data_IF_327101464312
#
_entry.id   IF_327101464312
#
_cell.length_a   1.000
_cell.length_b   1.000
_cell.length_c   1.000
_cell.angle_alpha   90.00
_cell.angle_beta   90.00
_cell.angle_gamma   90.00
#
_symmetry.space_group_name_H-M   'P 1'
#
loop_
_entity.id
_entity.type
_entity.pdbx_description
1 polymer ?
#
# COMPACT_ATOMS: atom_id res chain seq x y z
N UNK A 1 -3.33 -11.80 26.26
CA UNK A 1 -2.31 -12.07 25.14
C UNK A 1 -3.51 -12.97 24.18
N UNK A 2 -4.22 -13.94 24.28
CA UNK A 2 -5.61 -14.30 23.61
C UNK A 2 -6.11 -13.23 22.57
N UNK A 3 -6.51 -11.91 22.85
CA UNK A 3 -7.09 -10.74 21.99
C UNK A 3 -6.18 -10.60 21.29
N UNK A 4 -4.85 -10.30 21.44
CA UNK A 4 -3.88 -9.50 20.35
C UNK A 4 -3.74 -10.78 19.22
N UNK A 5 -3.71 -11.77 19.53
CA UNK A 5 -3.55 -13.29 18.89
C UNK A 5 -4.63 -13.41 17.62
N UNK A 6 -5.85 -12.75 17.93
CA UNK A 6 -6.84 -12.80 17.50
C UNK A 6 -6.90 -11.85 16.45
N UNK A 7 -6.44 -11.08 17.12
CA UNK A 7 -6.39 -9.31 15.62
C UNK A 7 -5.67 -9.44 15.44
N UNK A 8 -4.19 -10.27 15.17
CA UNK A 8 -3.36 -10.96 14.03
C UNK A 8 -3.75 -11.11 13.16
N UNK A 9 -4.47 -12.62 13.49
CA UNK A 9 -4.85 -13.58 12.93
C UNK A 9 -6.01 -12.96 11.64
N UNK A 10 -6.89 -12.02 12.68
CA UNK A 10 -7.77 -11.96 11.46
C UNK A 10 -7.13 -10.60 10.44
N UNK A 11 -6.62 -10.17 10.83
CA UNK A 11 -5.56 -9.10 9.65
C UNK A 11 -4.83 -10.02 8.80
N UNK A 12 -4.69 -11.39 9.07
CA UNK A 12 -3.52 -12.13 8.25
C UNK A 12 -4.58 -12.79 7.75
N UNK A 13 -5.41 -13.78 8.20
CA UNK A 13 -6.64 -14.62 7.56
C UNK A 13 -7.72 -14.09 7.42
N UNK A 14 -8.14 -13.17 6.98
CA UNK A 14 -9.24 -12.37 6.59
C UNK A 14 -9.19 -12.31 5.16
N UNK A 15 -8.50 -11.57 4.64
CA UNK A 15 -8.29 -11.39 3.24
C UNK A 15 -7.84 -12.76 2.27
N UNK A 16 -7.33 -13.71 2.87
CA UNK A 16 -6.92 -14.63 2.32
C UNK A 16 -8.21 -15.74 2.47
N UNK A 17 -9.44 -15.59 3.24
CA UNK A 17 -10.10 -16.54 3.17
C UNK A 17 -11.79 -14.93 2.32
N UNK A 18 -11.87 -14.45 2.36
CA UNK A 18 -12.80 -13.35 2.05
C UNK A 18 -12.20 -13.31 0.25
N UNK A 19 -10.84 -13.07 0.30
CA UNK A 19 -11.01 -13.24 -0.98
C UNK A 19 -10.36 -14.55 -1.86
N UNK A 20 -10.61 -15.48 -0.78
CA UNK A 20 -10.42 -17.07 -1.59
C UNK A 20 -10.27 -17.12 -2.98
N UNK A 21 -11.03 -16.88 -3.97
CA UNK A 21 -11.24 -17.23 -4.97
C UNK A 21 -9.51 -17.19 -5.90
N UNK A 22 -9.12 -15.63 -5.09
CA UNK A 22 -7.76 -15.40 -5.66
C UNK A 22 -6.72 -16.59 -5.32
N UNK A 23 -6.83 -17.40 -4.81
CA UNK A 23 -5.52 -18.53 -4.76
C UNK A 23 -5.54 -19.15 -5.52
N UNK A 24 -6.85 -19.42 -6.73
CA UNK A 24 -6.94 -20.13 -7.61
C UNK A 24 -6.99 -19.33 -9.31
N UNK A 25 -7.23 -18.41 -8.84
CA UNK A 25 -7.35 -17.23 -10.35
C UNK A 25 -6.79 -15.86 -9.70
N UNK A 26 -5.98 -15.34 -9.50
CA UNK A 26 -5.64 -14.06 -8.86
C UNK A 26 -6.26 -13.10 -9.66
N UNK A 27 -6.23 -13.10 -10.98
CA UNK A 27 -6.53 -12.25 -12.18
C UNK A 27 -8.13 -12.15 -13.01
N UNK A 28 -8.82 -13.19 -11.99
CA UNK A 28 -10.06 -13.40 -12.60
C UNK A 28 -10.94 -12.39 -12.80
N UNK A 29 -10.79 -11.11 -12.58
CA UNK A 29 -11.81 -10.08 -12.80
C UNK A 29 -11.54 -9.99 -14.43
N UNK A 30 -10.48 -10.06 -15.40
CA UNK A 30 -10.54 -10.03 -16.69
C UNK A 30 -10.01 -8.83 -17.31
N UNK A 31 -9.72 -7.71 -16.32
CA UNK A 31 -9.60 -6.72 -16.53
C UNK A 31 -8.10 -5.97 -16.92
N UNK A 32 -7.66 -4.70 -16.27
CA UNK A 32 -6.35 -4.41 -15.74
C UNK A 32 -5.70 -5.38 -14.86
N UNK A 33 -6.16 -5.97 -14.63
CA UNK A 33 -5.27 -7.59 -13.81
C UNK A 33 -4.73 -8.36 -14.28
N UNK A 34 -5.21 -8.48 -15.99
CA UNK A 34 -5.02 -9.80 -16.52
C UNK A 34 -4.38 -8.55 -18.29
N UNK A 35 -4.24 -7.12 -18.29
CA UNK A 35 -3.85 -6.97 -19.54
C UNK A 35 -2.87 -6.05 -19.35
N UNK A 36 -2.74 -5.25 -17.83
CA UNK A 36 -1.79 -4.77 -17.66
C UNK A 36 -0.95 -4.69 -16.07
N UNK A 37 -1.25 -4.86 -15.12
CA UNK A 37 -0.56 -5.08 -13.85
C UNK A 37 -0.01 -6.66 -13.51
N UNK A 38 -0.69 -7.73 -14.06
CA UNK A 38 -0.02 -8.81 -14.16
C UNK A 38 1.02 -9.04 -14.89
N UNK A 39 0.60 -8.89 -16.39
CA UNK A 39 1.93 -9.00 -17.41
C UNK A 39 3.13 -8.45 -16.98
N UNK A 40 2.93 -6.50 -16.74
CA UNK A 40 4.03 -5.49 -16.11
C UNK A 40 4.89 -5.95 -15.32
N UNK A 41 4.25 -6.34 -13.84
CA UNK A 41 5.02 -7.15 -12.95
C UNK A 41 6.01 -8.40 -13.32
N UNK A 42 5.37 -8.83 -14.15
CA UNK A 42 6.05 -10.23 -14.53
C UNK A 42 7.43 -9.89 -15.39
N UNK A 43 6.71 -9.02 -16.44
CA UNK A 43 8.00 -8.98 -17.18
C UNK A 43 9.16 -7.75 -16.64
N UNK A 44 8.81 -7.03 -15.48
CA UNK A 44 10.19 -6.43 -14.69
C UNK A 44 10.64 -7.21 -13.99
N UNK A 45 9.92 -8.63 -12.94
CA UNK A 45 10.87 -9.58 -12.66
C UNK A 45 11.52 -10.20 -13.50
N UNK A 46 10.91 -10.84 -15.00
CA UNK A 46 12.39 -11.58 -16.05
C UNK A 46 13.46 -10.35 -16.24
N UNK A 47 13.09 -9.30 -16.13
CA UNK A 47 14.19 -8.25 -16.93
C UNK A 47 15.46 -8.43 -15.60
N UNK A 48 14.65 -8.19 -14.03
CA UNK A 48 15.80 -8.27 -13.32
C UNK A 48 16.38 -9.30 -13.39
N UNK A 49 15.95 -10.47 -13.41
CA UNK A 49 16.34 -11.79 -13.36
C UNK A 49 17.19 -11.85 -14.14
N UNK A 50 17.24 -11.48 -15.54
CA UNK A 50 18.04 -11.93 -16.86
C UNK A 50 19.06 -10.90 -16.42
N UNK A 51 19.45 -10.04 -15.29
CA UNK A 51 20.70 -9.16 -14.98
C UNK A 51 19.99 -7.87 -16.35
N UNK A 52 19.04 -7.96 -17.36
CA UNK A 52 18.83 -6.79 -17.94
C UNK A 52 18.47 -5.39 -17.66
N UNK A 53 18.99 -4.24 -17.55
CA UNK A 53 18.09 -3.11 -17.34
C UNK A 53 17.12 -2.90 -18.36
N UNK A 54 15.75 -3.23 -17.88
CA UNK A 54 14.55 -3.86 -18.70
C UNK A 54 14.09 -2.53 -19.12
N UNK A 55 14.52 -1.73 -20.19
CA UNK A 55 14.56 -0.32 -20.31
C UNK A 55 13.67 -0.40 -21.49
N UNK A 56 13.34 -1.64 -22.51
CA UNK A 56 12.04 -1.50 -22.68
C UNK A 56 11.10 -2.85 -23.09
N UNK A 57 10.70 -2.56 -22.88
CA UNK A 57 8.85 -3.28 -23.19
C UNK A 57 8.53 -3.43 -24.97
N UNK A 58 8.77 -5.00 -25.63
CA UNK A 58 8.69 -4.98 -26.89
C UNK A 58 7.05 -5.08 -26.96
N UNK A 59 5.95 -5.09 -25.90
CA UNK A 59 4.92 -5.02 -26.06
C UNK A 59 4.34 -4.25 -26.90
N UNK A 60 4.29 -2.60 -25.56
CA UNK A 60 4.29 -1.30 -25.58
C UNK A 60 4.74 -0.99 -27.16
N UNK A 61 3.32 -0.17 -27.91
CA UNK A 61 3.82 0.26 -29.33
C UNK A 61 5.25 0.94 -29.73
N UNK A 62 5.22 1.86 -28.77
CA UNK A 62 6.88 2.11 -28.80
C UNK A 62 7.87 2.36 -28.01
N UNK A 63 7.60 0.80 -27.09
CA UNK A 63 8.58 0.81 -26.00
C UNK A 63 8.45 1.51 -25.11
N UNK A 64 8.09 0.83 -23.79
CA UNK A 64 8.00 2.28 -22.66
C UNK A 64 9.38 1.34 -21.72
N UNK A 65 10.04 2.12 -21.08
CA UNK A 65 11.31 1.38 -19.77
C UNK A 65 10.36 1.12 -18.51
N UNK A 66 10.58 0.23 -18.46
CA UNK A 66 9.97 -0.35 -17.13
C UNK A 66 10.58 0.54 -16.02
N UNK A 67 11.68 0.91 -15.68
CA UNK A 67 11.97 1.75 -14.84
C UNK A 67 11.18 3.31 -14.87
N UNK A 68 11.13 3.30 -16.14
CA UNK A 68 10.45 4.85 -16.06
C UNK A 68 8.72 4.83 -15.87
N UNK A 69 8.38 3.65 -16.25
CA UNK A 69 7.09 3.70 -15.67
C UNK A 69 6.59 3.25 -14.17
N UNK A 70 6.20 4.34 -13.49
CA UNK A 70 5.69 4.34 -12.33
C UNK A 70 4.79 2.80 -11.49
N UNK A 71 4.08 2.63 -12.85
CA UNK A 71 3.09 1.84 -12.30
C UNK A 71 3.53 0.07 -12.43
N UNK A 72 5.09 -0.09 -12.97
CA UNK A 72 5.91 -1.26 -13.06
C UNK A 72 5.79 -1.22 -11.60
N UNK A 73 5.88 -0.43 -10.44
CA UNK A 73 5.90 -0.18 -9.04
C UNK A 73 7.43 -1.04 -8.72
N UNK A 74 8.58 -1.42 -9.50
CA UNK A 74 9.22 -2.01 -9.17
C UNK A 74 10.18 -1.77 -7.52
N UNK A 75 10.11 -0.25 -7.07
CA UNK A 75 10.34 0.18 -5.77
C UNK A 75 9.90 -0.37 -4.46
N UNK A 76 7.94 -0.98 -4.62
CA UNK A 76 7.02 -1.12 -4.39
C UNK A 76 7.36 -2.81 -3.93
N UNK A 77 7.53 -3.40 -1.80
CA UNK A 77 8.80 -4.34 -1.76
C UNK A 77 8.07 -5.71 -2.40
N UNK A 78 6.10 -5.38 -2.52
CA UNK A 78 5.93 -6.59 -2.78
C UNK A 78 5.72 -7.41 -4.38
N UNK A 79 6.54 -5.92 -5.01
CA UNK A 79 6.81 -6.49 -6.59
C UNK A 79 8.48 -7.92 -6.33
N UNK A 80 8.66 -7.41 -5.45
CA UNK A 80 10.10 -8.31 -5.98
C UNK A 80 9.68 -10.06 -4.68
N UNK A 81 7.86 -10.43 -4.80
CA UNK A 81 7.88 -11.78 -4.67
C UNK A 81 7.85 -12.69 -5.85
N UNK A 82 7.78 -11.73 -7.41
CA UNK A 82 7.67 -11.83 -8.48
C UNK A 82 9.21 -12.50 -8.71
N UNK A 83 10.50 -12.18 -7.84
CA UNK A 83 11.64 -12.45 -8.23
C UNK A 83 12.17 -13.86 -7.71
N UNK A 84 11.05 -14.61 -6.71
CA UNK A 84 11.12 -16.01 -5.96
C UNK A 84 9.92 -16.32 -5.95
N UNK A 85 8.75 -16.23 -6.42
CA UNK A 85 7.86 -17.40 -6.26
C UNK A 85 7.23 -17.28 -7.95
N UNK A 86 6.36 -18.15 -8.09
CA UNK A 86 5.40 -17.85 -8.95
C UNK A 86 4.62 -16.86 -9.38
N UNK A 87 4.34 -15.98 -10.57
CA UNK A 87 4.06 -14.80 -11.02
C UNK A 87 1.82 -14.90 -10.14
N UNK A 88 1.48 -16.11 -10.15
CA UNK A 88 0.36 -16.36 -9.61
C UNK A 88 0.36 -16.07 -7.99
N UNK A 89 1.49 -16.52 -7.25
CA UNK A 89 1.55 -16.60 -5.92
C UNK A 89 1.79 -15.76 -5.90
N UNK A 90 2.89 -14.59 -6.09
CA UNK A 90 2.93 -13.30 -5.98
C UNK A 90 2.24 -12.40 -6.07
N UNK A 91 1.13 -12.13 -7.32
CA UNK A 91 0.32 -11.34 -7.51
C UNK A 91 -0.86 -11.58 -6.06
N UNK A 92 -1.50 -13.16 -6.02
CA UNK A 92 -2.39 -13.30 -5.12
C UNK A 92 -1.73 -12.67 -4.00
N UNK A 93 -0.18 -12.82 -3.31
CA UNK A 93 0.24 -12.64 -1.95
C UNK A 93 -0.03 -10.64 -2.04
N UNK A 94 0.26 -10.38 -3.04
CA UNK A 94 0.20 -8.86 -3.37
C UNK A 94 -0.81 -8.02 -3.02
N UNK A 95 -2.21 -8.69 -3.62
CA UNK A 95 -3.70 -8.18 -3.22
C UNK A 95 -3.92 -8.82 -1.39
N UNK A 96 -3.50 -9.54 -1.32
CA UNK A 96 -3.65 -10.33 0.46
C UNK A 96 -3.38 -9.11 1.22
N UNK A 97 -1.91 -9.00 0.81
CA UNK A 97 -1.13 -8.17 1.89
C UNK A 97 -1.35 -6.41 1.95
N UNK A 98 -1.78 -6.27 0.95
CA UNK A 98 -2.46 -4.70 0.82
C UNK A 98 -3.86 -4.43 1.74
N UNK A 99 -4.57 -5.96 1.69
CA UNK A 99 -6.04 -5.68 2.34
C UNK A 99 -5.60 -6.28 3.44
N UNK A 100 -4.43 -6.54 3.99
CA UNK A 100 -3.94 -7.01 5.33
C UNK A 100 -3.00 -5.69 6.01
N UNK A 101 -2.99 -5.28 5.43
CA UNK A 101 -2.41 -3.69 5.55
C UNK A 101 -2.95 -2.15 6.09
N UNK A 102 -4.09 -2.64 4.87
CA UNK A 102 -5.39 -1.64 4.93
C UNK A 102 -5.92 -1.83 6.55
N UNK A 103 -6.34 -3.31 6.40
CA UNK A 103 -6.95 -3.57 7.82
C UNK A 103 -5.94 -3.21 9.18
N UNK A 104 -4.83 -3.69 9.49
CA UNK A 104 -4.01 -3.35 10.25
C UNK A 104 -3.76 -1.54 10.35
N UNK A 105 -3.79 -1.34 9.51
CA UNK A 105 -3.40 0.30 9.57
C UNK A 105 -4.72 1.04 10.25
N UNK A 106 -5.85 0.58 9.87
CA UNK A 106 -7.26 1.41 10.28
C UNK A 106 -7.20 0.66 11.38
N UNK A 107 -7.30 -0.55 12.06
CA UNK A 107 -7.20 -0.97 13.55
C UNK A 107 -6.48 0.17 14.33
N UNK A 108 -5.05 0.06 13.75
CA UNK A 108 -4.12 0.58 14.68
C UNK A 108 -4.49 2.49 14.88
N UNK A 109 -4.87 2.91 13.90
CA UNK A 109 -5.61 4.50 13.54
C UNK A 109 -6.52 4.69 14.59
N UNK A 110 -7.67 3.57 14.56
CA UNK A 110 -8.50 3.79 15.10
C UNK A 110 -8.55 3.54 16.96
N UNK A 111 -7.75 2.72 17.00
CA UNK A 111 -7.61 2.36 18.57
C UNK A 111 -6.48 3.76 19.04
N UNK A 112 -5.53 4.22 18.09
CA UNK A 112 -5.36 5.51 18.51
C UNK A 112 -6.06 6.75 18.96
N UNK A 113 -6.72 6.90 17.88
CA UNK A 113 -8.25 8.13 17.77
C UNK A 113 -9.12 7.49 19.49
N UNK A 114 -8.56 6.40 20.06
CA UNK A 114 -9.66 6.16 21.40
C UNK A 114 -10.40 5.27 20.92
N UNK A 115 -10.86 4.42 20.15
CA UNK A 115 -12.09 3.78 19.58
C UNK A 115 -11.63 2.44 20.73
N UNK A 116 -13.05 1.65 21.36
CA UNK A 116 -12.58 0.41 21.88
C UNK A 116 -12.15 -0.51 20.94
N UNK A 117 -11.62 -1.69 21.12
CA UNK A 117 -11.06 -2.59 20.12
C UNK A 117 -12.36 -3.51 18.81
N UNK A 118 -13.09 -3.32 19.89
CA UNK A 118 -14.52 -4.34 18.84
C UNK A 118 -14.88 -3.49 17.65
N UNK A 119 -14.78 -2.33 17.89
CA UNK A 119 -15.09 -1.03 17.27
C UNK A 119 -14.49 -0.66 15.99
N UNK A 120 -13.07 -0.52 16.58
CA UNK A 120 -11.64 -0.99 15.60
C UNK A 120 -11.54 -1.82 14.87
N UNK A 121 -12.16 -3.39 15.28
CA UNK A 121 -12.07 -4.03 14.14
C UNK A 121 -13.17 -4.29 13.30
N UNK A 122 -14.30 -3.81 13.45
CA UNK A 122 -15.25 -3.60 13.15
C UNK A 122 -14.81 -2.74 11.74
N UNK A 123 -14.37 -1.62 11.82
CA UNK A 123 -14.01 0.05 10.99
C UNK A 123 -12.75 -0.86 9.96
N UNK A 124 -11.35 -1.27 10.88
CA UNK A 124 -11.00 -2.25 9.93
C UNK A 124 -11.28 -3.18 9.01
N UNK A 125 -12.55 -3.52 8.91
CA UNK A 125 -13.21 -4.78 8.24
C UNK A 125 -13.54 -3.76 7.17
N UNK A 126 -14.62 -2.75 7.61
CA UNK A 126 -15.30 -2.03 6.58
C UNK A 126 -14.40 -1.75 5.31
N UNK A 127 -13.45 -1.23 6.25
CA UNK A 127 -12.35 0.10 4.87
C UNK A 127 -11.61 -1.14 4.12
N UNK A 128 -11.07 -2.29 4.89
CA UNK A 128 -10.34 -3.01 3.75
C UNK A 128 -11.34 -4.09 3.02
N UNK A 129 -12.72 -4.19 3.16
CA UNK A 129 -13.15 -4.51 2.34
C UNK A 129 -14.39 -3.60 1.59
N UNK A 130 -14.41 -2.39 1.78
CA UNK A 130 -15.01 -1.36 1.50
C UNK A 130 -15.36 -1.83 -0.50
N UNK A 131 -16.14 -0.90 -1.11
CA UNK A 131 -16.69 -0.94 -2.07
C UNK A 131 -15.22 -0.57 -3.16
N UNK A 132 -14.44 0.30 -2.70
CA UNK A 132 -13.43 0.93 -3.42
C UNK A 132 -12.61 -0.36 -3.17
N UNK A 133 -11.87 -0.76 -2.50
CA UNK A 133 -10.84 -1.57 -2.46
C UNK A 133 -10.99 -2.83 -2.71
N UNK A 134 -12.11 -3.34 -2.53
CA UNK A 134 -12.97 -4.73 -3.40
C UNK A 134 -12.76 -4.42 -4.85
N UNK A 135 -13.45 -3.15 -5.72
CA UNK A 135 -13.53 -3.02 -6.94
C UNK A 135 -12.26 -2.72 -7.79
N UNK A 136 -11.33 -2.24 -6.79
CA UNK A 136 -10.06 -1.78 -7.50
C UNK A 136 -9.05 -3.18 -7.35
N UNK A 137 -9.45 -3.94 -6.97
CA UNK A 137 -8.56 -5.22 -6.91
C UNK A 137 -7.97 -5.59 -7.69
N UNK A 138 -8.13 -5.07 -8.84
CA UNK A 138 -7.49 -5.24 -10.27
C UNK A 138 -6.78 -4.44 -11.06
N UNK A 139 -6.83 -3.47 -9.80
CA UNK A 139 -5.57 -1.48 -10.18
C UNK A 139 -4.92 -2.41 -8.86
N UNK A 140 -3.32 -2.89 -9.12
CA UNK A 140 -2.80 -3.32 -7.67
C UNK A 140 -1.72 -2.11 -6.99
N UNK A 141 -1.44 -1.55 -8.15
CA UNK A 141 -0.98 -0.30 -7.55
C UNK A 141 -1.84 0.96 -6.96
N UNK A 142 -2.78 0.85 -7.04
CA UNK A 142 -4.00 1.71 -6.49
C UNK A 142 -4.47 1.58 -5.01
N UNK A 143 -4.75 -0.18 -5.15
CA UNK A 143 -5.12 -0.46 -3.94
C UNK A 143 -3.96 -0.45 -2.91
N UNK A 144 -2.79 -0.95 -3.37
CA UNK A 144 -1.11 -1.06 -2.54
C UNK A 144 -1.11 0.58 -2.32
N UNK A 145 -1.41 1.37 -2.54
CA UNK A 145 -1.67 3.00 -2.41
C UNK A 145 -2.28 3.46 -1.03
N UNK A 146 -3.23 2.70 -1.21
CA UNK A 146 -4.60 2.91 -0.59
C UNK A 146 -4.98 2.59 0.87
N UNK A 147 -4.26 1.16 0.54
CA UNK A 147 -4.17 0.39 2.05
C UNK A 147 -2.87 1.21 3.18
N UNK A 148 -2.11 2.22 2.58
CA UNK A 148 -1.21 2.93 3.45
C UNK A 148 -1.80 4.26 3.67
N UNK A 149 -3.42 4.82 3.35
CA UNK A 149 -3.64 6.03 4.40
C UNK A 149 -4.18 6.02 5.39
N UNK A 150 -4.50 4.80 6.27
CA UNK A 150 -4.34 4.93 7.38
C UNK A 150 -3.62 4.68 8.53
N UNK A 151 -2.33 4.28 7.66
CA UNK A 151 -0.93 3.91 8.61
C UNK A 151 -0.48 5.39 8.00
N UNK A 152 -0.72 6.68 7.23
CA UNK A 152 -0.23 8.06 7.57
C UNK A 152 -0.73 8.77 8.58
N UNK A 153 -2.63 7.88 8.52
CA UNK A 153 -3.32 9.00 9.80
C UNK A 153 -2.92 8.84 11.16
N UNK A 154 -2.77 7.22 11.02
CA UNK A 154 -2.40 6.74 12.42
C UNK A 154 -0.33 7.65 12.64
N UNK A 155 0.09 7.61 11.78
CA UNK A 155 1.49 8.44 12.14
C UNK A 155 1.57 9.91 12.69
N UNK A 156 0.45 10.49 12.25
CA UNK A 156 0.64 11.55 12.29
C UNK A 156 -0.08 12.00 13.73
N UNK A 157 -1.05 11.29 13.89
CA UNK A 157 -1.28 10.69 15.80
C UNK A 157 -0.23 10.82 16.33
N UNK A 158 1.08 10.46 16.29
CA UNK A 158 1.66 10.36 17.00
C UNK A 158 3.06 11.35 16.81
N UNK A 159 2.73 12.54 15.85
CA UNK A 159 3.69 14.05 16.04
C UNK A 159 3.59 14.47 17.25
N UNK A 160 2.62 14.24 18.15
CA UNK A 160 2.38 15.13 19.09
C UNK A 160 2.81 14.46 20.21
N UNK A 161 2.83 13.12 20.61
CA UNK A 161 3.50 12.66 21.41
C UNK A 161 5.15 12.44 21.50
N UNK A 162 5.18 11.68 20.40
CA UNK A 162 6.31 10.91 19.82
C UNK A 162 7.25 11.18 18.05
N UNK A 163 7.44 13.07 18.16
CA UNK A 163 7.85 13.29 16.67
C UNK A 163 9.07 12.43 16.30
N UNK A 164 9.38 11.85 16.79
CA UNK A 164 10.63 11.12 16.10
C UNK A 164 10.51 9.41 15.91
N UNK A 165 9.17 9.11 16.48
CA UNK A 165 8.61 7.83 15.94
C UNK A 165 7.85 8.19 14.76
N UNK A 166 6.88 9.11 14.93
CA UNK A 166 6.30 9.55 13.67
C UNK A 166 6.98 9.79 12.47
N UNK A 167 8.25 10.57 12.25
CA UNK A 167 9.19 10.87 11.03
C UNK A 167 9.23 9.32 10.44
N UNK A 168 9.40 8.29 11.91
CA UNK A 168 10.64 6.93 11.40
C UNK A 168 8.88 6.25 10.77
N UNK A 169 8.31 5.94 10.97
CA UNK A 169 6.60 5.91 10.30
C UNK A 169 6.57 6.31 9.09
N UNK A 170 6.47 8.03 8.91
CA UNK A 170 5.75 8.84 7.93
C UNK A 170 6.68 8.73 6.47
N UNK A 171 8.33 9.04 7.04
CA UNK A 171 8.75 9.05 5.50
C UNK A 171 8.85 7.51 5.11
N UNK A 172 9.28 6.02 5.69
CA UNK A 172 8.59 4.69 4.73
C UNK A 172 6.98 4.91 4.52
N UNK A 173 6.13 5.30 4.86
CA UNK A 173 4.62 5.44 4.32
C UNK A 173 4.45 5.94 2.88
N UNK A 174 5.63 7.58 3.34
CA UNK A 174 4.88 8.29 2.10
C UNK A 174 6.07 7.71 0.69
N UNK A 175 6.99 7.41 0.69
CA UNK A 175 7.88 6.50 0.03
C UNK A 175 7.06 5.58 -0.73
N UNK A 176 6.72 4.47 0.28
CA UNK A 176 5.88 3.63 -0.40
C UNK A 176 4.77 3.54 -0.81
N UNK A 177 3.84 4.72 -0.86
CA UNK A 177 2.77 5.33 -1.53
C UNK A 177 3.16 5.65 -2.86
N UNK A 178 4.14 6.33 -3.07
CA UNK A 178 4.89 6.94 -4.34
C UNK A 178 5.48 5.84 -5.24
N UNK A 179 6.17 4.93 -4.51
CA UNK A 179 6.49 3.68 -4.92
C UNK A 179 5.44 2.58 -5.51
N UNK A 180 4.46 2.56 -4.78
CA UNK A 180 3.13 1.82 -5.56
C UNK A 180 2.49 2.53 -6.92
N UNK A 181 3.00 3.82 -7.07
CA UNK A 181 2.73 4.25 -8.96
C UNK A 181 1.79 4.65 -9.44
N UNK A 182 1.24 5.03 -8.50
CA UNK A 182 -0.45 5.48 -8.80
C UNK A 182 -0.69 6.31 -8.74
N UNK A 183 -0.04 7.58 -9.27
CA UNK A 183 0.08 8.51 -8.98
C UNK A 183 -1.39 9.87 -8.32
N UNK A 184 -2.03 9.50 -9.10
CA UNK A 184 -3.81 9.94 -8.65
C UNK A 184 -4.11 9.52 -7.38
N UNK A 185 -3.96 8.79 -7.17
CA UNK A 185 -4.10 8.13 -5.62
C UNK A 185 -3.12 8.63 -4.58
N UNK A 186 -2.07 8.48 -4.58
CA UNK A 186 -0.89 9.49 -3.64
C UNK A 186 -1.03 10.64 -3.91
N UNK A 187 -1.52 11.45 -4.76
CA UNK A 187 -2.14 12.96 -4.48
C UNK A 187 -3.67 12.81 -3.27
N UNK A 188 -4.20 12.02 -4.06
CA UNK A 188 -5.67 12.02 -3.13
C UNK A 188 -5.56 12.23 -1.64
N UNK A 189 -4.39 10.91 -1.07
CA UNK A 189 -3.84 10.69 0.34
C UNK A 189 -3.00 11.78 0.67
N UNK A 190 -2.51 12.10 -0.06
CA UNK A 190 -1.69 13.71 1.02
C UNK A 190 -2.43 15.03 0.97
N UNK A 191 -3.53 15.00 -0.21
CA UNK A 191 -4.87 15.85 0.58
C UNK A 191 -5.34 15.32 1.74
N UNK A 192 -5.79 14.15 2.05
CA UNK A 192 -6.29 13.50 3.12
C UNK A 192 -5.63 13.74 4.14
N UNK A 193 -4.37 13.37 3.95
CA UNK A 193 -3.36 13.32 5.10
C UNK A 193 -2.68 14.92 5.71
N UNK A 194 -2.99 15.80 4.32
CA UNK A 194 -2.40 17.17 5.08
C UNK A 194 -3.78 18.21 5.96
N UNK A 195 -5.14 17.69 5.38
CA UNK A 195 -6.30 18.07 5.78
C UNK A 195 -5.87 17.69 7.42
N UNK A 196 -6.12 16.62 7.65
CA UNK A 196 -5.97 15.38 8.57
C UNK A 196 -5.15 16.56 9.79
N UNK A 197 -3.77 16.55 9.17
CA UNK A 197 -2.44 17.30 10.11
C UNK A 197 -3.45 18.62 10.51
N UNK A 198 -3.79 19.64 9.65
CA UNK A 198 -4.29 20.66 10.30
C UNK A 198 -5.20 20.99 11.47
N UNK A 199 -6.01 19.61 11.14
CA UNK A 199 -7.44 19.42 11.90
C UNK A 199 -6.61 18.91 13.59
N UNK A 200 -5.49 18.22 13.17
CA UNK A 200 -5.61 17.45 14.47
C UNK A 200 -3.89 17.50 15.41
N UNK A 201 -3.22 17.64 14.68
CA UNK A 201 -1.53 17.69 14.89
C UNK A 201 -0.86 19.21 14.94
N UNK A 202 -1.30 19.31 16.62
CA UNK A 202 -0.80 20.29 17.57
C UNK A 202 0.61 20.18 18.24
N UNK A 203 1.54 20.99 18.53
CA UNK A 203 1.54 22.24 17.55
C UNK A 203 1.80 21.90 16.77
N UNK A 204 1.16 22.92 15.65
CA UNK A 204 1.02 22.78 14.06
C UNK A 204 2.71 22.94 13.15
N UNK A 205 3.02 23.92 13.69
CA UNK A 205 4.63 23.94 13.29
C UNK A 205 5.30 22.71 12.98
N UNK A 206 5.65 21.90 14.31
CA UNK A 206 6.38 20.91 14.41
C UNK A 206 5.72 20.20 13.84
N UNK A 207 3.95 19.67 13.58
CA UNK A 207 3.89 18.68 12.41
C UNK A 207 4.38 18.89 11.51
N UNK A 208 4.27 19.90 10.60
CA UNK A 208 4.64 20.38 9.48
C UNK A 208 6.35 20.12 8.94
N UNK A 209 7.07 20.39 9.87
CA UNK A 209 8.03 19.96 10.18
C UNK A 209 7.97 18.66 9.90
N UNK A 210 7.61 17.80 11.21
CA UNK A 210 8.11 16.94 10.81
C UNK A 210 7.46 15.88 9.30
N UNK A 211 6.75 16.41 8.92
CA UNK A 211 6.13 16.02 7.23
C UNK A 211 6.70 16.51 6.39
N UNK A 212 7.25 17.74 6.37
CA UNK A 212 8.41 18.26 5.84
C UNK A 212 9.36 17.37 5.12
N UNK A 213 9.83 16.97 6.67
CA UNK A 213 10.97 16.19 6.66
C UNK A 213 11.03 14.78 6.29
N UNK A 214 9.44 13.96 6.56
CA UNK A 214 9.64 12.82 5.90
C UNK A 214 8.99 12.71 4.75
N UNK A 215 8.19 13.65 3.97
CA UNK A 215 8.54 13.99 2.25
C UNK A 215 9.96 14.10 1.68
N UNK A 216 11.02 14.89 2.28
CA UNK A 216 12.00 15.27 1.59
C UNK A 216 12.72 13.29 1.92
N UNK A 217 12.87 13.30 3.06
CA UNK A 217 13.44 11.67 2.75
C UNK A 217 12.50 10.61 2.17
N UNK A 218 11.40 11.06 1.87
CA UNK A 218 10.47 9.87 1.33
C UNK A 218 11.23 10.02 -0.56
N UNK A 219 11.47 11.25 -0.92
CA UNK A 219 11.72 11.30 -2.40
C UNK A 219 13.35 11.81 -2.58
N UNK A 220 14.05 11.27 -1.86
CA UNK A 220 15.67 10.38 -1.71
C UNK A 220 15.50 9.41 -2.51
N UNK A 221 14.48 8.52 -2.13
CA UNK A 221 14.76 7.11 -2.71
C UNK A 221 13.64 6.51 -3.39
N UNK A 222 12.99 7.88 -4.56
CA UNK A 222 12.66 7.56 -5.83
C UNK A 222 13.64 8.16 -6.78
#
# INVERSE_FOLDING_TARGET
MLRRVLIVAAAVLMPAAMLYPLWSCPTSAGEDDVVYYWPLRTMAARGVLAGDRPEWDPGEATGVGLFADPQTGLYFPTTWLWLVLSAKLAYALSIFLAFAAAFGGTYLYLRRVGLRPSAAVFGATVFAFCGFMVGHRVHLGLIQAASLLPWGLWAIERIRTRPAAALAWLAPIFALTLAAGHWPTAIHMLVIWSAYLLLRARPLGRALAVTAVAGGIALVFL
#
